data_IF_897416635998
#
_entry.id   IF_897416635998
#
_cell.length_a   1.000
_cell.length_b   1.000
_cell.length_c   1.000
_cell.angle_alpha   90.00
_cell.angle_beta   90.00
_cell.angle_gamma   90.00
#
_symmetry.space_group_name_H-M   'P 1'
#
loop_
_entity.id
_entity.type
_entity.pdbx_description
1 polymer ?
#
# COMPACT_ATOMS: atom_id res chain seq x y z
N UNK A 1 -30.32 0.51 8.11
CA UNK A 1 -29.52 0.02 7.32
C UNK A 1 -28.96 0.73 6.38
N UNK A 2 -27.57 1.01 6.60
CA UNK A 2 -26.46 1.77 5.72
C UNK A 2 -26.12 1.15 4.60
N UNK A 3 -26.89 2.20 3.44
CA UNK A 3 -26.48 1.48 1.95
C UNK A 3 -24.92 2.08 1.05
N UNK A 4 -24.11 1.20 1.20
CA UNK A 4 -23.25 1.51 0.53
C UNK A 4 -23.37 1.08 -1.19
N UNK A 5 -22.92 2.04 -1.41
CA UNK A 5 -22.54 1.85 -3.15
C UNK A 5 -20.79 1.69 -3.54
N UNK A 6 -20.61 1.08 -4.54
CA UNK A 6 -19.12 0.97 -5.32
C UNK A 6 -19.33 1.10 -6.68
N UNK A 7 -18.42 1.89 -7.25
CA UNK A 7 -18.02 1.59 -9.13
C UNK A 7 -17.74 0.09 -9.32
N UNK A 8 -18.36 -0.30 -9.95
CA UNK A 8 -17.91 -1.66 -10.70
C UNK A 8 -16.88 -1.42 -11.67
N UNK A 9 -16.98 -0.72 -12.70
CA UNK A 9 -16.58 -0.18 -13.89
C UNK A 9 -15.60 0.90 -13.91
N UNK A 10 -14.40 1.27 -14.18
CA UNK A 10 -13.76 2.09 -13.90
C UNK A 10 -13.24 2.96 -15.13
N UNK A 11 -13.46 3.83 -15.78
CA UNK A 11 -12.77 4.34 -16.96
C UNK A 11 -12.32 5.67 -16.96
N UNK A 12 -11.36 5.65 -17.58
CA UNK A 12 -10.15 7.05 -16.89
C UNK A 12 -10.61 7.78 -17.67
N UNK A 13 -10.50 8.77 -17.37
CA UNK A 13 -11.11 10.52 -18.57
C UNK A 13 -10.28 11.56 -17.86
N UNK A 14 -10.18 12.27 -18.92
CA UNK A 14 -9.13 13.24 -18.72
C UNK A 14 -10.30 14.46 -19.11
N UNK A 15 -9.92 15.27 -18.32
CA UNK A 15 -10.78 16.97 -18.11
C UNK A 15 -10.04 17.73 -19.26
N UNK A 16 -10.82 18.26 -19.85
CA UNK A 16 -9.78 19.51 -20.50
C UNK A 16 -10.71 20.67 -20.82
N UNK A 17 -9.86 21.63 -20.33
CA UNK A 17 -10.72 23.27 -20.00
C UNK A 17 -9.45 24.31 -21.04
N UNK A 18 -10.65 25.02 -22.15
CA UNK A 18 -9.73 25.91 -23.12
C UNK A 18 -9.63 27.31 -22.28
N UNK A 19 -10.50 27.37 -21.69
CA UNK A 19 -10.21 28.95 -20.40
C UNK A 19 -11.43 29.08 -19.60
N UNK A 20 -11.27 29.31 -18.25
CA UNK A 20 -12.25 29.95 -17.24
C UNK A 20 -13.68 29.69 -17.79
N UNK A 21 -14.02 30.12 -18.99
CA UNK A 21 -15.06 30.63 -19.55
C UNK A 21 -15.94 29.74 -20.53
N UNK A 22 -15.03 28.50 -20.81
CA UNK A 22 -15.25 27.52 -22.36
C UNK A 22 -15.86 26.18 -21.12
N UNK A 23 -16.64 25.77 -21.90
CA UNK A 23 -17.39 23.97 -21.80
C UNK A 23 -16.18 23.09 -20.76
N UNK A 24 -16.58 22.45 -19.82
CA UNK A 24 -15.30 21.24 -19.89
C UNK A 24 -15.40 20.51 -20.94
N UNK A 25 -14.78 19.77 -21.17
CA UNK A 25 -14.11 19.20 -22.29
C UNK A 25 -13.76 17.21 -21.13
N UNK A 26 -15.04 16.40 -21.60
CA UNK A 26 -14.22 15.04 -21.57
C UNK A 26 -13.98 13.96 -22.51
N UNK A 27 -12.62 13.53 -22.50
CA UNK A 27 -11.79 12.77 -22.71
C UNK A 27 -11.54 11.54 -22.69
N UNK A 28 -11.46 10.01 -22.98
CA UNK A 28 -11.20 8.92 -22.50
C UNK A 28 -9.35 9.31 -22.22
N UNK A 29 -8.96 8.88 -21.52
CA UNK A 29 -7.62 8.53 -20.91
C UNK A 29 -6.93 7.44 -21.84
N UNK A 30 -5.54 7.77 -22.30
CA UNK A 30 -5.24 6.10 -22.67
C UNK A 30 -4.64 4.87 -21.83
N UNK A 31 -5.50 5.40 -20.92
CA UNK A 31 -5.28 3.99 -19.87
C UNK A 31 -6.12 2.88 -19.92
N UNK A 32 -5.86 1.80 -19.07
CA UNK A 32 -6.93 0.59 -19.24
C UNK A 32 -8.28 1.05 -18.67
N UNK A 33 -9.35 0.30 -19.31
CA UNK A 33 -10.66 0.04 -18.41
C UNK A 33 -10.59 -0.87 -17.91
N UNK A 34 -10.59 -0.26 -16.16
CA UNK A 34 -10.23 -1.93 -15.44
C UNK A 34 -11.66 -1.94 -14.56
N UNK A 35 -11.96 -3.38 -14.09
CA UNK A 35 -13.18 -3.71 -13.04
C UNK A 35 -12.62 -3.11 -11.73
N UNK A 36 -13.45 -2.32 -10.44
CA UNK A 36 -12.22 -2.14 -9.36
C UNK A 36 -12.13 -2.99 -8.63
N UNK A 37 -10.37 -2.83 -8.31
CA UNK A 37 -9.73 -3.63 -8.09
C UNK A 37 -10.02 -4.32 -6.45
N UNK A 38 -10.57 -3.36 -5.87
CA UNK A 38 -11.19 -3.30 -4.30
C UNK A 38 -12.27 -3.39 -4.00
N UNK A 39 -13.08 -3.71 -4.92
CA UNK A 39 -14.68 -4.98 -5.06
C UNK A 39 -14.00 -5.73 -5.62
N UNK A 40 -13.78 -5.91 -6.38
CA UNK A 40 -13.34 -7.48 -6.49
C UNK A 40 -12.48 -8.14 -5.55
N UNK A 41 -11.42 -7.63 -5.08
CA UNK A 41 -10.84 -8.29 -3.90
C UNK A 41 -11.64 -8.73 -2.46
N UNK A 42 -12.75 -7.60 -1.99
CA UNK A 42 -13.80 -7.54 -1.77
C UNK A 42 -14.87 -8.85 -1.81
N UNK A 43 -15.59 -8.93 -2.94
CA UNK A 43 -16.23 -9.95 -3.03
C UNK A 43 -15.64 -11.35 -3.02
N UNK A 44 -14.65 -11.55 -3.57
CA UNK A 44 -13.86 -12.79 -3.34
C UNK A 44 -14.28 -12.98 -2.54
N UNK A 45 -12.79 -12.28 -1.19
CA UNK A 45 -12.27 -12.39 -0.29
C UNK A 45 -13.92 -12.43 1.37
N UNK A 46 -14.69 -12.45 1.31
CA UNK A 46 -15.78 -11.86 2.01
C UNK A 46 -16.77 -12.53 1.70
N UNK A 47 -16.88 -12.89 0.49
CA UNK A 47 -18.09 -13.53 -0.07
C UNK A 47 -18.05 -14.31 -0.98
N UNK A 48 -16.84 -14.64 -1.53
CA UNK A 48 -16.66 -16.24 -2.26
C UNK A 48 -17.08 -15.96 -3.71
N UNK A 49 -17.36 -14.37 -4.06
CA UNK A 49 -17.75 -14.20 -5.77
C UNK A 49 -16.96 -13.72 -6.28
N UNK A 50 -16.15 -14.56 -7.24
CA UNK A 50 -15.25 -14.19 -8.29
C UNK A 50 -15.71 -13.35 -9.49
N UNK A 51 -15.15 -11.56 -9.51
CA UNK A 51 -15.81 -11.24 -10.54
C UNK A 51 -15.02 -11.13 -11.87
N UNK A 52 -15.64 -11.21 -12.89
CA UNK A 52 -14.90 -11.69 -14.40
C UNK A 52 -13.89 -10.36 -14.72
N UNK A 53 -12.85 -10.33 -15.15
CA UNK A 53 -12.23 -9.23 -15.66
C UNK A 53 -13.56 -9.04 -17.30
N UNK A 54 -13.75 -7.71 -17.50
CA UNK A 54 -14.20 -6.73 -18.62
C UNK A 54 -13.19 -6.92 -19.73
N UNK A 55 -13.28 -7.17 -20.54
CA UNK A 55 -12.93 -6.82 -21.70
C UNK A 55 -13.67 -5.90 -22.80
N UNK A 56 -13.64 -4.80 -23.10
CA UNK A 56 -14.71 -3.79 -24.07
C UNK A 56 -14.14 -3.86 -25.22
N UNK A 57 -13.08 -4.83 -25.97
CA UNK A 57 -13.57 -5.59 -26.83
C UNK A 57 -14.23 -6.62 -27.50
N UNK A 58 -14.90 -7.02 -26.52
CA UNK A 58 -15.77 -8.53 -26.81
C UNK A 58 -16.98 -8.66 -26.09
N UNK A 59 -17.23 -7.45 -25.34
CA UNK A 59 -18.41 -7.41 -24.75
C UNK A 59 -19.15 -5.69 -23.99
N UNK A 60 -20.00 -5.87 -24.46
CA UNK A 60 -20.49 -4.16 -23.94
C UNK A 60 -21.11 -4.25 -22.05
N UNK A 61 -20.80 -2.42 -21.30
CA UNK A 61 -20.84 -2.50 -20.75
C UNK A 61 -22.20 -3.18 -20.25
N UNK A 62 -23.06 -3.41 -20.64
CA UNK A 62 -24.42 -3.17 -19.89
C UNK A 62 -24.48 -4.93 -20.01
N UNK A 63 -24.06 -5.89 -21.18
CA UNK A 63 -24.00 -7.09 -20.70
C UNK A 63 -23.34 -7.65 -19.85
N UNK A 64 -21.99 -7.45 -19.54
CA UNK A 64 -20.87 -7.20 -18.07
C UNK A 64 -22.55 -6.76 -17.23
N UNK A 65 -23.08 -6.16 -17.01
CA UNK A 65 -23.58 -5.44 -15.64
C UNK A 65 -24.61 -6.29 -15.38
N UNK A 66 -25.38 -6.66 -16.85
CA UNK A 66 -26.43 -8.32 -16.38
C UNK A 66 -26.03 -9.38 -15.77
N UNK A 67 -24.67 -9.87 -16.26
CA UNK A 67 -24.10 -11.13 -15.62
C UNK A 67 -23.62 -10.85 -14.57
N UNK A 68 -22.57 -9.73 -14.28
CA UNK A 68 -22.68 -9.58 -12.75
C UNK A 68 -23.70 -9.68 -11.68
N UNK A 69 -24.87 -8.62 -12.20
CA UNK A 69 -26.12 -8.41 -11.62
C UNK A 69 -26.85 -10.09 -11.04
N UNK A 70 -26.88 -10.79 -11.79
CA UNK A 70 -27.20 -12.21 -11.67
C UNK A 70 -26.33 -13.30 -10.69
N UNK A 71 -25.22 -12.72 -10.78
CA UNK A 71 -24.54 -13.61 -9.60
C UNK A 71 -24.85 -12.25 -8.12
N UNK A 72 -24.60 -11.55 -8.45
CA UNK A 72 -25.20 -11.06 -7.23
C UNK A 72 -26.08 -10.96 -6.32
N UNK A 73 -27.32 -11.18 -6.95
CA UNK A 73 -28.63 -10.98 -6.60
C UNK A 73 -28.81 -12.53 -5.74
N UNK A 74 -28.21 -13.37 -5.81
CA UNK A 74 -27.87 -14.21 -4.07
C UNK A 74 -27.95 -13.53 -2.90
N UNK A 75 -27.31 -12.14 -2.94
CA UNK A 75 -26.94 -11.55 -1.94
C UNK A 75 -28.12 -10.19 -1.70
N UNK A 76 -28.92 -10.27 -2.45
CA UNK A 76 -29.82 -9.01 -2.47
C UNK A 76 -29.51 -8.00 -2.41
N UNK A 77 -28.20 -8.07 -3.53
CA UNK A 77 -27.94 -6.87 -4.00
C UNK A 77 -28.13 -6.23 -5.17
N UNK A 78 -28.27 -5.12 -5.44
CA UNK A 78 -28.11 -4.03 -6.75
C UNK A 78 -27.18 -3.87 -7.89
N UNK A 79 -27.48 -4.17 -9.26
CA UNK A 79 -26.56 -3.13 -9.42
C UNK A 79 -27.05 -2.09 -10.32
N UNK A 80 -26.82 -0.95 -10.05
CA UNK A 80 -27.07 0.30 -10.51
C UNK A 80 -26.31 0.70 -11.97
N UNK A 81 -27.29 0.92 -12.92
CA UNK A 81 -26.16 1.91 -13.79
C UNK A 81 -26.20 3.44 -14.24
N UNK A 82 -26.22 3.89 -13.39
CA UNK A 82 -25.32 5.18 -12.94
C UNK A 82 -24.21 5.85 -13.41
N UNK A 83 -23.80 6.28 -13.71
CA UNK A 83 -22.24 6.85 -14.24
C UNK A 83 -21.93 8.00 -13.44
N UNK A 84 -20.62 8.01 -12.53
CA UNK A 84 -20.38 9.20 -11.66
C UNK A 84 -18.82 9.44 -12.01
N UNK A 85 -18.52 10.93 -12.13
CA UNK A 85 -17.18 11.37 -12.47
C UNK A 85 -16.81 11.66 -11.35
N UNK A 86 -15.68 10.82 -10.27
CA UNK A 86 -15.29 10.89 -9.51
C UNK A 86 -13.54 10.73 -9.61
N UNK A 87 -12.40 11.56 -8.28
CA UNK A 87 -11.31 10.85 -8.35
C UNK A 87 -10.67 9.74 -7.32
N UNK A 88 -10.40 8.66 -7.90
CA UNK A 88 -10.29 7.56 -7.06
C UNK A 88 -8.91 7.06 -7.29
N UNK A 89 -8.39 6.62 -6.02
CA UNK A 89 -7.13 5.94 -5.94
C UNK A 89 -6.99 4.54 -5.13
N UNK A 90 -6.14 3.71 -5.88
CA UNK A 90 -6.24 2.39 -5.83
C UNK A 90 -5.23 2.15 -4.94
N UNK A 91 -3.73 2.98 -4.94
CA UNK A 91 -2.69 2.67 -4.02
C UNK A 91 -2.74 1.93 -2.99
N UNK A 92 -3.97 1.85 -2.17
CA UNK A 92 -3.54 1.15 -0.75
C UNK A 92 -4.26 -0.53 -1.17
N UNK A 93 -5.16 -0.34 -2.09
CA UNK A 93 -5.28 -1.97 -2.41
C UNK A 93 -4.24 -2.81 -3.35
N UNK A 94 -3.43 -2.02 -3.69
CA UNK A 94 -2.21 -2.34 -4.87
C UNK A 94 -1.37 -2.98 -3.45
N UNK A 95 -0.80 -2.06 -2.57
CA UNK A 95 -0.07 -2.18 -1.86
C UNK A 95 -0.32 -3.43 -0.83
N UNK A 96 -1.59 -3.97 -0.54
CA UNK A 96 -2.04 -5.13 -0.16
C UNK A 96 -1.86 -6.31 -0.90
N UNK A 97 -2.90 -5.94 -2.15
CA UNK A 97 -2.06 -7.32 -3.00
C UNK A 97 -0.96 -7.67 -3.03
N UNK A 98 0.33 -6.74 -3.43
CA UNK A 98 1.45 -7.01 -3.42
C UNK A 98 2.27 -7.82 -1.81
N UNK A 99 1.89 -7.60 -0.87
CA UNK A 99 1.84 -8.01 0.52
C UNK A 99 1.29 -9.56 0.52
N UNK A 100 0.19 -10.21 0.19
CA UNK A 100 -0.56 -11.10 -0.56
C UNK A 100 0.53 -12.09 -1.11
N UNK A 101 1.00 -11.21 -2.27
CA UNK A 101 1.42 -12.18 -3.58
C UNK A 101 2.92 -12.85 -2.90
N UNK A 102 3.35 -11.97 -1.99
CA UNK A 102 4.70 -11.73 -1.25
C UNK A 102 4.77 -12.48 0.30
N UNK A 103 3.82 -13.54 0.48
CA UNK A 103 3.49 -13.74 1.60
C UNK A 103 4.38 -14.76 2.31
N UNK A 104 4.66 -15.86 1.38
CA UNK A 104 5.58 -16.42 1.86
C UNK A 104 7.16 -16.01 1.99
N UNK A 105 7.51 -15.36 1.59
CA UNK A 105 8.72 -13.90 1.55
C UNK A 105 8.90 -13.27 2.79
N UNK A 106 7.62 -12.67 3.06
CA UNK A 106 7.19 -12.15 4.48
C UNK A 106 7.41 -13.00 5.19
N UNK A 107 7.07 -14.18 5.46
CA UNK A 107 6.96 -14.74 6.42
C UNK A 107 8.24 -15.63 6.72
N UNK A 108 9.17 -15.79 5.68
CA UNK A 108 10.46 -15.70 5.71
C UNK A 108 11.46 -15.14 6.52
N UNK A 109 10.89 -13.66 6.75
CA UNK A 109 11.66 -12.68 6.91
C UNK A 109 11.37 -12.75 8.79
N UNK A 110 12.57 -12.76 9.25
CA UNK A 110 12.88 -13.16 10.85
C UNK A 110 12.18 -11.77 11.29
N UNK A 111 12.33 -10.28 11.23
CA UNK A 111 11.77 -9.34 11.73
C UNK A 111 10.59 -9.08 11.29
N UNK A 112 9.48 -9.63 10.64
CA UNK A 112 8.67 -9.58 9.99
C UNK A 112 7.51 -10.36 10.89
N UNK A 113 8.25 -11.91 10.97
CA UNK A 113 7.81 -12.54 12.06
C UNK A 113 8.04 -12.36 13.55
N UNK A 114 8.85 -11.44 14.01
CA UNK A 114 9.24 -10.65 15.23
C UNK A 114 7.80 -9.61 15.38
N UNK A 115 7.45 -8.30 14.63
CA UNK A 115 6.64 -8.12 14.40
C UNK A 115 4.88 -8.61 14.60
N UNK A 116 4.77 -9.47 13.36
CA UNK A 116 3.64 -10.06 13.95
C UNK A 116 2.96 -11.60 14.97
N UNK A 117 4.40 -10.87 16.02
CA UNK A 117 4.05 -11.55 17.41
C UNK A 117 4.83 -12.90 16.74
N UNK A 118 5.25 -13.83 16.24
CA UNK A 118 6.22 -14.94 16.50
C UNK A 118 7.33 -14.93 17.12
N UNK A 119 7.60 -15.79 17.83
CA UNK A 119 8.47 -15.65 18.66
C UNK A 119 10.21 -16.21 18.16
N UNK A 120 10.61 -15.42 17.57
CA UNK A 120 12.19 -15.12 16.86
C UNK A 120 13.11 -15.21 17.80
N UNK A 121 13.89 -15.45 17.46
CA UNK A 121 15.30 -15.10 18.31
C UNK A 121 15.35 -13.78 17.99
N UNK A 122 15.38 -12.79 19.52
CA UNK A 122 15.61 -11.45 19.51
C UNK A 122 17.23 -11.73 20.18
N UNK A 123 18.27 -11.16 19.31
CA UNK A 123 19.26 -10.82 20.33
C UNK A 123 19.65 -9.83 20.35
N UNK A 124 19.17 -9.75 21.95
CA UNK A 124 19.25 -8.92 23.08
C UNK A 124 20.87 -8.46 22.96
N UNK A 125 20.43 -6.99 22.52
CA UNK A 125 22.13 -6.25 22.82
C UNK A 125 22.39 -5.64 24.19
N UNK A 126 23.11 -6.47 24.64
CA UNK A 126 23.00 -5.46 26.36
C UNK A 126 24.80 -5.16 26.18
N UNK A 127 25.37 -5.31 25.24
CA UNK A 127 26.62 -4.72 25.08
C UNK A 127 26.66 -3.11 24.95
N UNK A 128 25.47 -2.02 24.28
CA UNK A 128 25.54 -0.94 23.92
C UNK A 128 25.60 0.28 25.49
N UNK A 129 25.25 0.07 26.28
CA UNK A 129 24.77 0.07 27.51
C UNK A 129 26.14 1.05 28.20
N UNK A 130 27.40 0.26 27.80
CA UNK A 130 29.35 0.83 28.45
C UNK A 130 29.40 0.73 27.04
N UNK A 131 29.26 0.94 25.88
CA UNK A 131 30.47 1.24 24.47
C UNK A 131 30.73 2.84 24.29
N UNK A 132 31.58 3.22 24.72
CA UNK A 132 32.49 4.55 24.82
C UNK A 132 32.98 4.89 22.97
N UNK A 133 32.28 5.53 22.19
CA UNK A 133 32.80 5.71 21.00
C UNK A 133 33.84 5.97 20.95
N UNK A 134 34.13 6.93 21.16
CA UNK A 134 35.71 7.53 21.51
C UNK A 134 36.87 6.96 21.68
N UNK A 135 36.89 5.64 22.08
CA UNK A 135 37.65 5.00 22.60
C UNK A 135 37.66 3.40 21.37
N UNK A 136 36.78 3.37 20.73
CA UNK A 136 36.37 1.95 20.05
C UNK A 136 36.26 1.97 18.65
N UNK A 137 35.72 3.56 18.15
CA UNK A 137 35.85 3.78 17.05
C UNK A 137 36.42 4.67 16.38
N UNK A 138 37.19 4.29 15.33
CA UNK A 138 37.74 5.33 14.96
C UNK A 138 37.08 6.71 14.24
N UNK A 139 36.99 7.69 14.08
CA UNK A 139 36.05 8.49 13.33
C UNK A 139 36.22 8.29 11.65
N UNK A 140 37.13 7.34 10.86
CA UNK A 140 36.65 7.49 9.79
C UNK A 140 36.38 6.17 9.28
N UNK A 141 35.29 5.11 10.52
CA UNK A 141 34.69 4.15 10.20
C UNK A 141 34.04 4.51 10.99
N UNK A 142 32.90 5.74 11.12
CA UNK A 142 31.98 5.95 11.69
C UNK A 142 30.87 5.93 10.01
N UNK A 143 31.50 6.67 9.17
CA UNK A 143 30.51 6.47 7.90
C UNK A 143 29.61 7.68 8.07
N UNK A 144 29.09 8.34 8.75
CA UNK A 144 28.40 9.46 9.12
C UNK A 144 28.25 10.43 8.29
N UNK A 145 27.23 10.86 7.19
CA UNK A 145 27.53 11.62 6.24
C UNK A 145 27.10 13.23 6.97
N UNK A 146 25.66 13.07 7.90
CA UNK A 146 25.65 14.26 8.68
C UNK A 146 25.51 14.39 9.80
N UNK A 147 25.91 15.27 10.33
CA UNK A 147 26.06 15.35 12.10
C UNK A 147 24.54 14.27 12.78
N UNK A 148 24.97 13.56 13.68
CA UNK A 148 24.20 12.50 14.64
C UNK A 148 24.34 12.94 15.61
N UNK A 149 23.26 12.90 16.58
CA UNK A 149 23.44 12.48 18.49
C UNK A 149 23.81 11.46 18.66
N UNK A 150 24.55 11.22 20.10
CA UNK A 150 24.56 9.67 20.45
C UNK A 150 23.33 8.74 20.43
N UNK A 151 22.03 9.04 20.52
CA UNK A 151 21.23 7.70 20.29
C UNK A 151 20.77 7.84 18.62
N UNK A 152 21.32 8.79 17.87
CA UNK A 152 21.28 8.50 16.31
C UNK A 152 22.45 7.53 16.21
N UNK A 153 23.89 7.97 16.79
CA UNK A 153 25.19 6.72 16.58
C UNK A 153 25.03 5.69 16.62
N UNK A 154 24.02 5.44 17.82
CA UNK A 154 24.10 4.43 18.39
C UNK A 154 23.14 3.44 17.05
N UNK A 155 22.12 4.16 16.99
CA UNK A 155 21.27 3.47 15.67
C UNK A 155 21.46 2.96 14.57
N UNK A 156 23.08 3.90 13.54
CA UNK A 156 23.70 3.43 12.65
C UNK A 156 24.67 2.38 12.70
N UNK A 157 25.78 2.49 14.13
CA UNK A 157 26.07 1.52 15.05
C UNK A 157 25.65 0.21 15.12
N UNK A 158 24.59 -0.19 15.55
CA UNK A 158 23.49 -1.28 15.41
C UNK A 158 23.42 -1.97 13.91
N UNK A 159 22.86 -0.70 13.56
CA UNK A 159 22.66 -0.88 11.36
C UNK A 159 23.95 -1.66 10.81
N UNK A 160 24.97 -1.15 11.26
CA UNK A 160 26.27 -1.59 10.57
C UNK A 160 26.91 -3.02 10.90
N UNK A 161 26.03 -3.49 12.20
CA UNK A 161 26.13 -4.50 12.87
C UNK A 161 25.00 -5.90 12.42
N UNK A 162 24.32 -5.29 12.02
CA UNK A 162 23.63 -5.76 11.10
C UNK A 162 22.25 -5.98 12.16
N UNK A 163 21.74 -5.80 13.05
CA UNK A 163 21.19 -5.56 14.20
C UNK A 163 19.61 -5.24 14.18
N UNK A 164 18.90 -6.17 13.57
CA UNK A 164 17.56 -5.40 13.77
C UNK A 164 16.84 -4.88 15.08
N UNK A 165 16.15 -3.82 15.05
CA UNK A 165 15.72 -2.52 16.21
C UNK A 165 14.56 -1.61 15.70
N UNK A 166 14.27 -1.24 17.32
CA UNK A 166 12.86 -0.26 17.12
C UNK A 166 13.20 0.89 16.65
N UNK A 167 13.57 1.68 16.32
CA UNK A 167 13.79 3.03 16.07
C UNK A 167 12.39 4.12 16.77
N UNK A 168 12.52 4.13 17.77
CA UNK A 168 11.26 5.28 18.19
C UNK A 168 11.48 6.25 18.81
N UNK A 169 10.96 7.73 18.45
CA UNK A 169 10.65 8.96 18.82
C UNK A 169 9.80 9.87 18.53
N UNK A 170 9.66 11.13 18.79
CA UNK A 170 8.61 11.98 18.56
C UNK A 170 8.64 12.64 16.98
N UNK A 171 7.87 12.91 16.16
CA UNK A 171 7.80 14.34 15.34
C UNK A 171 9.25 15.25 15.40
N UNK A 172 9.95 15.11 14.58
CA UNK A 172 10.99 16.27 14.35
C UNK A 172 12.41 15.63 15.06
N UNK A 173 12.66 14.57 15.71
CA UNK A 173 13.84 14.03 16.44
C UNK A 173 14.88 13.67 15.40
N UNK A 174 14.74 13.76 13.83
CA UNK A 174 15.88 13.37 13.38
C UNK A 174 15.59 11.58 12.79
N UNK A 175 14.61 11.08 12.56
CA UNK A 175 14.52 9.94 12.71
C UNK A 175 14.69 9.72 10.73
N UNK A 176 14.36 10.41 10.10
CA UNK A 176 14.34 9.78 8.53
C UNK A 176 16.21 10.27 8.18
N UNK A 177 16.67 11.66 9.20
CA UNK A 177 17.74 11.58 8.77
C UNK A 177 19.12 10.25 9.06
N UNK A 178 18.46 9.89 10.45
CA UNK A 178 19.28 8.49 10.91
C UNK A 178 19.11 7.28 10.12
N UNK A 179 17.64 7.18 9.15
CA UNK A 179 17.73 6.10 8.25
C UNK A 179 18.29 6.26 7.00
N UNK A 180 18.51 7.08 6.79
CA UNK A 180 19.33 7.86 5.36
C UNK A 180 20.84 7.42 5.00
#
# INVERSE_FOLDING_TARGET
SQVFSSPIILVPVKLLIESITSPYRMMLHDDEIVINPTLSHKLDNDFGIIIPEFDPTHESPEEYLECLARKVSIKNWDVDRSTHLTNLSFLKINMYKDLERNEEKLNANSVIAALVGEQGPIQVYEELNNFDYDKQIRPIDTFQVVDADSSQQDAVLLSKKGVSFVLQGPPGTGKSQTIT
#
